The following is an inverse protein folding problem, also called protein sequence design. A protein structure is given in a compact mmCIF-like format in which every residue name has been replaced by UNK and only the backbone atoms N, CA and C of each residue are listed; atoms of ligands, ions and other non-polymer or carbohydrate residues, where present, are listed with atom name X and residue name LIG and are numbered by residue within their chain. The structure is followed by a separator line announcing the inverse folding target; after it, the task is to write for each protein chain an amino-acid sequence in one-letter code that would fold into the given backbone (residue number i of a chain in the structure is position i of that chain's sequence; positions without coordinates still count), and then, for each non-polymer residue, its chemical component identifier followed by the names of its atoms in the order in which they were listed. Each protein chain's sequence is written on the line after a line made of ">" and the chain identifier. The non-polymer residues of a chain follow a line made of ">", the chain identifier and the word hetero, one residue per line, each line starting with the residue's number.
data_IF_749445310400
#
_entry.id   IF_749445310400
#
_cell.length_a   1.000
_cell.length_b   1.000
_cell.length_c   1.000
_cell.angle_alpha   90.00
_cell.angle_beta   90.00
_cell.angle_gamma   90.00
#
_symmetry.space_group_name_H-M   'P 1'
#
loop_
_entity.id
_entity.type
_entity.pdbx_description
1 polymer ?
#
# COMPACT_ATOMS: atom_id res chain seq x y z
N UNK A 1 46.06 4.81 25.67
CA UNK A 1 46.25 3.24 25.36
C UNK A 1 45.28 2.23 26.20
N UNK A 2 44.69 1.66 25.28
CA UNK A 2 43.96 0.52 25.73
C UNK A 2 42.03 0.89 26.36
N UNK A 3 41.43 0.15 25.71
CA UNK A 3 41.37 -0.46 24.61
C UNK A 3 39.53 -0.44 24.66
N UNK A 4 39.64 -1.07 23.10
CA UNK A 4 38.43 -1.31 22.58
C UNK A 4 37.77 -2.10 23.20
N UNK A 5 36.46 -2.34 23.28
CA UNK A 5 35.50 -3.73 23.89
C UNK A 5 35.35 -3.96 22.77
N UNK A 6 35.86 -5.05 21.92
CA UNK A 6 35.52 -6.15 21.15
C UNK A 6 33.85 -6.53 21.15
N UNK A 7 33.00 -6.63 20.38
CA UNK A 7 31.82 -7.20 19.60
C UNK A 7 32.27 -8.60 19.39
N UNK A 8 32.12 -9.44 20.32
CA UNK A 8 32.12 -11.05 20.16
C UNK A 8 30.99 -11.57 19.20
N UNK A 9 31.94 -11.98 17.84
CA UNK A 9 30.30 -12.51 16.75
C UNK A 9 30.05 -14.11 17.15
N UNK A 10 28.71 -13.82 17.25
CA UNK A 10 27.80 -15.00 17.36
C UNK A 10 27.40 -14.85 15.62
N UNK A 11 28.22 -16.20 15.30
CA UNK A 11 27.76 -16.49 13.51
C UNK A 11 26.50 -17.78 13.83
N UNK A 12 25.44 -17.44 13.96
CA UNK A 12 24.37 -18.75 13.74
C UNK A 12 23.44 -18.37 12.14
N UNK A 13 23.85 -19.14 11.63
CA UNK A 13 23.28 -19.36 10.29
C UNK A 13 22.68 -20.42 10.49
N UNK A 14 21.11 -20.28 10.43
CA UNK A 14 20.44 -21.27 10.90
C UNK A 14 18.63 -20.90 10.73
N UNK A 15 17.84 -19.95 10.64
CA UNK A 15 16.30 -19.49 10.69
C UNK A 15 15.91 -19.24 9.28
N UNK A 16 15.59 -19.96 8.56
CA UNK A 16 14.77 -20.19 7.65
C UNK A 16 12.90 -19.51 7.03
N UNK A 17 13.10 -18.81 6.38
CA UNK A 17 12.00 -18.27 6.06
C UNK A 17 10.85 -17.71 6.66
N UNK A 18 10.94 -16.90 7.89
CA UNK A 18 9.71 -16.82 8.21
C UNK A 18 10.00 -15.73 8.52
N UNK A 19 8.91 -14.62 7.81
CA UNK A 19 8.76 -13.29 7.46
C UNK A 19 9.44 -12.75 8.66
N UNK A 20 10.96 -12.21 8.02
CA UNK A 20 11.58 -10.41 8.82
C UNK A 20 10.12 -9.63 8.97
N UNK A 21 9.77 -8.88 9.88
CA UNK A 21 9.07 -7.97 9.81
C UNK A 21 9.54 -6.77 9.02
N UNK A 22 9.24 -6.44 8.14
CA UNK A 22 10.39 -5.43 7.18
C UNK A 22 10.09 -4.00 8.38
N UNK A 23 10.91 -3.63 8.39
CA UNK A 23 10.91 -2.18 9.04
C UNK A 23 9.96 -1.33 8.28
N UNK A 24 9.48 -0.34 9.36
CA UNK A 24 8.51 0.03 8.97
C UNK A 24 8.70 1.35 7.89
N UNK A 25 8.20 1.52 7.35
CA UNK A 25 8.87 2.96 6.22
C UNK A 25 8.47 4.11 7.40
N UNK A 26 10.01 4.80 6.44
CA UNK A 26 9.50 6.18 7.46
C UNK A 26 8.47 6.91 7.20
N UNK A 27 7.88 8.03 7.95
CA UNK A 27 6.69 8.75 6.92
C UNK A 27 7.21 9.70 5.50
N UNK A 28 8.39 10.05 6.21
CA UNK A 28 8.72 11.13 5.14
C UNK A 28 9.06 10.52 4.08
N UNK A 29 9.75 9.01 3.91
CA UNK A 29 10.01 8.52 2.92
C UNK A 29 8.89 8.08 1.98
N UNK A 30 7.62 7.24 2.59
CA UNK A 30 6.35 7.17 2.73
C UNK A 30 5.87 7.89 1.67
N UNK A 31 6.06 9.21 2.04
CA UNK A 31 4.99 10.37 1.61
C UNK A 31 5.47 10.34 0.24
N UNK A 32 7.03 10.56 0.05
CA UNK A 32 7.19 10.97 -1.02
C UNK A 32 7.51 9.96 -2.30
N UNK A 33 7.30 8.44 -2.01
CA UNK A 33 7.08 7.48 -2.99
C UNK A 33 5.69 7.51 -2.87
N UNK A 34 4.76 7.79 -2.35
CA UNK A 34 3.28 8.14 -2.53
C UNK A 34 3.23 9.00 -3.58
N UNK A 35 3.94 10.24 -3.25
CA UNK A 35 3.29 11.61 -4.09
C UNK A 35 3.89 10.68 -5.71
N UNK A 36 4.97 10.56 -6.15
CA UNK A 36 5.39 9.33 -6.96
C UNK A 36 3.72 8.94 -7.84
N UNK A 37 3.73 7.76 -6.61
CA UNK A 37 2.74 6.86 -7.30
C UNK A 37 1.35 7.55 -7.48
N UNK A 38 1.34 8.86 -6.76
CA UNK A 38 0.30 9.45 -7.31
C UNK A 38 0.37 10.13 -8.92
N UNK A 39 1.46 10.60 -9.12
CA UNK A 39 1.12 11.38 -10.41
C UNK A 39 0.81 10.15 -11.54
N UNK A 40 1.76 8.63 -11.25
CA UNK A 40 1.18 7.74 -12.19
C UNK A 40 0.05 7.36 -12.74
N UNK A 41 -0.65 7.19 -11.11
CA UNK A 41 -2.30 7.31 -10.94
C UNK A 41 -3.06 7.74 -11.71
N UNK A 42 -2.74 9.43 -11.70
CA UNK A 42 -3.48 10.76 -12.60
C UNK A 42 -2.77 9.99 -14.18
N UNK A 43 -2.15 9.73 -14.35
CA UNK A 43 -1.39 9.68 -16.21
C UNK A 43 -2.30 8.36 -15.95
N UNK A 44 -2.86 7.35 -16.06
CA UNK A 44 -3.28 6.24 -16.04
C UNK A 44 -4.89 6.28 -15.63
N UNK A 45 -5.26 7.20 -14.93
CA UNK A 45 -6.39 7.77 -15.13
C UNK A 45 -6.42 8.16 -16.67
N UNK A 46 -6.40 9.43 -17.24
CA UNK A 46 -6.20 9.74 -18.14
C UNK A 46 -6.19 8.76 -20.18
N UNK A 47 -4.96 7.67 -19.30
CA UNK A 47 -5.17 6.94 -20.38
C UNK A 47 -6.36 6.15 -20.55
N UNK A 48 -6.98 5.65 -19.41
CA UNK A 48 -8.17 4.95 -19.35
C UNK A 48 -9.15 5.71 -19.71
N UNK A 49 -9.11 7.03 -19.51
CA UNK A 49 -10.16 7.63 -19.49
C UNK A 49 -10.52 7.88 -21.34
N UNK A 50 -8.83 8.25 -21.88
CA UNK A 50 -8.92 8.73 -23.52
C UNK A 50 -8.88 6.90 -24.30
N UNK A 51 -9.02 5.84 -23.58
CA UNK A 51 -9.40 4.63 -24.10
C UNK A 51 -10.89 3.96 -24.11
N UNK A 52 -11.63 4.98 -23.51
CA UNK A 52 -13.02 4.25 -23.02
C UNK A 52 -12.83 3.12 -21.92
N UNK A 53 -11.73 2.51 -21.35
CA UNK A 53 -11.96 1.37 -20.65
C UNK A 53 -12.33 1.61 -19.31
N UNK A 54 -13.07 0.35 -18.49
CA UNK A 54 -13.53 0.25 -17.47
C UNK A 54 -12.28 -0.41 -16.51
N UNK A 55 -11.85 0.03 -15.37
CA UNK A 55 -10.83 -0.46 -14.29
C UNK A 55 -11.79 -0.59 -13.30
N UNK A 56 -11.61 -2.32 -12.36
CA UNK A 56 -12.12 -2.52 -10.99
C UNK A 56 -11.02 -3.23 -10.12
N UNK A 57 -11.10 -2.36 -8.91
CA UNK A 57 -10.32 -2.72 -7.63
C UNK A 57 -10.85 -3.26 -6.65
N UNK A 58 -10.58 -4.39 -6.46
CA UNK A 58 -11.34 -5.26 -5.04
C UNK A 58 -10.14 -5.15 -3.62
N UNK A 59 -10.72 -5.01 -3.13
CA UNK A 59 -9.75 -4.79 -1.96
C UNK A 59 -10.53 -5.98 -0.85
N UNK A 60 -9.53 -6.76 -0.64
CA UNK A 60 -10.24 -7.93 0.42
C UNK A 60 -8.93 -8.13 1.41
N UNK A 61 -9.39 -8.46 2.79
CA UNK A 61 -8.50 -8.89 4.18
C UNK A 61 -8.91 -8.95 5.31
N UNK A 62 -8.37 -9.39 6.52
CA UNK A 62 -9.40 -9.13 7.47
C UNK A 62 -9.39 -8.02 8.26
N UNK A 63 -10.61 -7.71 9.26
CA UNK A 63 -10.78 -6.40 9.81
C UNK A 63 -9.17 -6.01 10.45
N UNK A 64 -8.89 -5.10 10.11
CA UNK A 64 -7.72 -4.19 11.20
C UNK A 64 -6.47 -4.17 9.71
N UNK A 65 -6.57 -5.04 8.89
CA UNK A 65 -5.79 -5.05 8.11
C UNK A 65 -5.61 -3.83 6.89
N UNK A 66 -5.90 -3.33 7.59
CA UNK A 66 -5.54 -1.02 6.58
C UNK A 66 -6.21 -1.48 4.74
N UNK A 67 -7.38 -1.83 4.70
CA UNK A 67 -7.47 -1.55 3.75
C UNK A 67 -8.45 -0.17 3.30
N UNK A 68 -8.85 0.17 4.47
CA UNK A 68 -9.85 1.90 4.01
C UNK A 68 -8.12 3.22 4.28
N UNK A 69 -7.28 2.91 4.33
CA UNK A 69 -6.31 3.42 4.52
C UNK A 69 -5.50 2.78 2.96
N UNK A 70 -5.39 2.16 2.16
CA UNK A 70 -5.35 2.03 0.97
C UNK A 70 -5.95 2.48 -0.12
N UNK A 71 -7.74 2.25 0.31
CA UNK A 71 -8.68 3.03 -0.26
C UNK A 71 -8.03 4.48 0.13
N UNK A 72 -7.56 5.62 0.92
CA UNK A 72 -7.43 6.51 1.30
C UNK A 72 -6.52 6.86 0.26
N UNK A 73 -5.14 6.33 -0.01
CA UNK A 73 -4.04 6.74 -0.54
C UNK A 73 -4.19 6.45 -2.09
N UNK A 74 -4.98 5.76 -2.76
CA UNK A 74 -5.46 5.98 -3.64
C UNK A 74 -6.11 7.07 -4.26
N UNK A 75 -7.53 7.27 -3.17
CA UNK A 75 -8.76 8.21 -3.75
C UNK A 75 -8.13 10.08 -3.42
N UNK A 76 -7.29 9.87 -2.58
CA UNK A 76 -6.55 11.22 -2.19
C UNK A 76 -6.43 12.10 -3.15
N UNK A 77 -5.56 11.90 -4.76
CA UNK A 77 -5.17 12.45 -5.27
C UNK A 77 -6.00 12.41 -6.95
N UNK A 78 -6.93 12.07 -6.21
CA UNK A 78 -7.49 11.34 -8.24
C UNK A 78 -9.09 12.26 -8.48
N UNK A 79 -10.11 12.08 -9.27
CA UNK A 79 -11.06 12.82 -9.71
C UNK A 79 -12.17 12.13 -9.11
N UNK A 80 -12.77 12.24 -8.25
CA UNK A 80 -14.41 11.70 -7.52
C UNK A 80 -15.24 11.20 -8.74
N UNK A 81 -15.05 11.88 -9.83
CA UNK A 81 -15.78 12.07 -10.88
C UNK A 81 -14.99 10.62 -12.04
N UNK A 82 -14.41 10.45 -11.66
CA UNK A 82 -13.53 9.45 -12.42
C UNK A 82 -13.22 7.97 -11.37
N UNK A 83 -12.99 8.04 -10.54
CA UNK A 83 -12.86 7.15 -9.76
C UNK A 83 -13.70 7.29 -8.78
N UNK A 84 -14.90 5.87 -8.24
CA UNK A 84 -15.80 5.84 -7.48
C UNK A 84 -15.44 4.96 -6.41
N UNK A 85 -15.47 4.79 -5.41
CA UNK A 85 -15.49 3.95 -3.90
C UNK A 85 -16.89 3.32 -3.79
N UNK A 86 -17.13 1.93 -4.22
CA UNK A 86 -18.30 1.78 -3.49
C UNK A 86 -17.80 0.61 -2.93
N UNK A 87 -18.80 0.61 -1.06
CA UNK A 87 -18.80 -0.15 0.01
C UNK A 87 -20.43 -0.67 -0.37
N UNK A 88 -20.60 -2.12 -0.74
CA UNK A 88 -21.45 -2.95 -0.73
C UNK A 88 -21.87 -3.05 0.76
N UNK A 89 -23.29 -2.73 1.01
CA UNK A 89 -23.94 -3.32 2.42
C UNK A 89 -23.85 -4.80 2.45
N UNK A 90 -24.68 -5.03 3.35
CA UNK A 90 -25.44 -6.44 3.45
C UNK A 90 -26.63 -6.40 2.76
N UNK A 91 -26.31 -7.54 1.66
CA UNK A 91 -27.64 -7.97 0.48
C UNK A 91 -28.76 -7.52 0.89
N UNK A 92 -29.68 -7.29 0.16
CA UNK A 92 -31.23 -7.41 0.38
C UNK A 92 -31.89 -8.84 -0.20
N UNK A 93 -32.82 -8.99 0.38
CA UNK A 93 -33.76 -9.99 -0.08
C UNK A 93 -33.61 -10.76 -1.14
N UNK A 94 -33.89 -9.61 -2.49
CA UNK A 94 -33.58 -10.05 -3.75
C UNK A 94 -32.22 -9.62 -4.89
N UNK A 95 -30.97 -9.45 -3.68
CA UNK A 95 -30.12 -9.65 -4.57
C UNK A 95 -29.10 -10.87 -4.07
#
# INVERSE_FOLDING_TARGET
>A
MKGEKEEEKVNENGKENGAKAREKLKTKEYEKELAKLHVELVKLQEWVKLKGLKVCIVLEGRDGAGKGGVIKAITERVSPRVFRVVALPAPTERE
#
